data_IF_374586536441
#
_entry.id   IF_374586536441
#
_cell.length_a   1.000
_cell.length_b   1.000
_cell.length_c   1.000
_cell.angle_alpha   90.00
_cell.angle_beta   90.00
_cell.angle_gamma   90.00
#
_symmetry.space_group_name_H-M   'P 1'
#
loop_
_entity.id
_entity.type
_entity.pdbx_description
1 polymer ?
#
# COMPACT_ATOMS: atom_id res chain seq x y z
N UNK A 1 -28.95 51.35 -7.07
CA UNK A 1 -28.33 50.11 -6.18
C UNK A 1 -28.31 49.23 -6.44
N UNK A 2 -26.67 48.64 -7.49
CA UNK A 2 -26.39 47.37 -7.91
C UNK A 2 -26.27 46.54 -7.42
N UNK A 3 -27.11 45.55 -6.67
CA UNK A 3 -26.74 44.39 -6.33
C UNK A 3 -26.37 43.57 -8.19
N UNK A 4 -25.47 42.84 -7.72
CA UNK A 4 -25.29 41.69 -8.31
C UNK A 4 -23.89 41.08 -8.55
N UNK A 5 -23.03 40.32 -7.62
CA UNK A 5 -22.07 39.47 -7.70
C UNK A 5 -21.96 38.03 -7.03
N UNK A 6 -22.81 38.26 -5.87
CA UNK A 6 -23.72 37.18 -5.61
C UNK A 6 -23.74 35.54 -6.46
N UNK A 7 -24.59 35.96 -7.46
CA UNK A 7 -25.38 34.84 -7.62
C UNK A 7 -24.17 34.35 -8.76
N UNK A 8 -23.14 34.38 -9.07
CA UNK A 8 -22.45 33.80 -10.24
C UNK A 8 -21.43 32.58 -8.86
N UNK A 9 -21.47 32.94 -7.80
CA UNK A 9 -20.85 31.68 -7.07
C UNK A 9 -21.66 30.45 -6.66
N UNK A 10 -23.10 30.88 -6.51
CA UNK A 10 -23.23 29.57 -6.27
C UNK A 10 -23.88 28.47 -7.54
N UNK A 11 -23.76 28.91 -8.68
CA UNK A 11 -23.57 28.16 -9.74
C UNK A 11 -22.52 27.56 -9.82
N UNK A 12 -21.30 27.69 -9.76
CA UNK A 12 -20.22 27.06 -10.02
C UNK A 12 -20.31 25.64 -8.66
N UNK A 13 -20.91 26.22 -7.89
CA UNK A 13 -20.73 25.10 -6.77
C UNK A 13 -21.81 23.98 -6.98
N UNK A 14 -22.68 24.23 -7.55
CA UNK A 14 -23.76 23.56 -7.73
C UNK A 14 -23.55 21.87 -8.49
N UNK A 15 -22.68 22.99 -9.66
CA UNK A 15 -21.76 21.88 -11.27
C UNK A 15 -21.10 20.92 -10.01
N UNK A 16 -19.98 21.33 -8.90
CA UNK A 16 -18.83 20.36 -8.95
C UNK A 16 -20.15 19.57 -7.88
N UNK A 17 -21.10 19.66 -7.52
CA UNK A 17 -21.62 18.38 -6.86
C UNK A 17 -22.29 17.32 -7.04
N UNK A 18 -22.34 17.83 -8.53
CA UNK A 18 -23.55 16.71 -9.18
C UNK A 18 -22.83 15.99 -10.36
N UNK A 19 -21.16 16.32 -10.55
CA UNK A 19 -20.50 15.53 -10.91
C UNK A 19 -19.71 14.40 -10.40
N UNK A 20 -19.94 14.61 -9.11
CA UNK A 20 -19.49 13.93 -8.13
C UNK A 20 -20.43 12.33 -7.82
N UNK A 21 -21.35 13.25 -7.55
CA UNK A 21 -22.67 11.92 -7.45
C UNK A 21 -22.73 10.67 -8.66
N UNK A 22 -22.88 11.38 -10.19
CA UNK A 22 -22.80 10.78 -11.27
C UNK A 22 -21.76 9.75 -11.13
N UNK A 23 -20.35 9.59 -10.68
CA UNK A 23 -19.38 9.03 -11.10
C UNK A 23 -19.46 7.95 -9.61
N UNK A 24 -19.99 8.45 -8.44
CA UNK A 24 -20.27 7.24 -7.21
C UNK A 24 -21.57 6.53 -7.75
N UNK A 25 -22.17 6.94 -8.74
CA UNK A 25 -23.55 5.61 -9.25
C UNK A 25 -23.43 4.66 -10.41
N UNK A 26 -21.94 5.12 -10.93
CA UNK A 26 -21.50 4.20 -12.51
C UNK A 26 -20.91 3.23 -11.49
N UNK A 27 -20.28 3.45 -10.58
CA UNK A 27 -19.37 2.63 -9.85
C UNK A 27 -20.14 1.57 -9.35
N UNK A 28 -21.23 2.16 -8.81
CA UNK A 28 -21.76 0.71 -7.94
C UNK A 28 -22.95 0.05 -8.65
N UNK A 29 -23.16 0.17 -10.35
CA UNK A 29 -23.78 -0.18 -10.87
C UNK A 29 -22.96 -1.55 -11.79
N UNK A 30 -21.73 -1.55 -11.59
CA UNK A 30 -20.80 -2.75 -12.34
C UNK A 30 -19.98 -3.75 -11.46
N UNK A 31 -21.29 -3.76 -9.92
CA UNK A 31 -21.33 -5.33 -9.34
C UNK A 31 -22.96 -5.92 -8.78
N UNK A 32 -23.44 -6.40 -9.93
CA UNK A 32 -24.72 -7.50 -9.77
C UNK A 32 -24.04 -8.96 -9.83
N UNK A 33 -24.61 -9.55 -8.30
CA UNK A 33 -24.95 -10.93 -8.67
C UNK A 33 -26.87 -10.68 -8.45
N UNK A 34 -27.38 -11.79 -9.47
CA UNK A 34 -28.92 -11.64 -9.52
C UNK A 34 -29.36 -12.35 -7.92
N UNK A 35 -30.69 -11.70 -7.95
CA UNK A 35 -31.66 -12.04 -7.31
C UNK A 35 -33.05 -11.22 -6.97
N UNK A 36 -33.96 -11.72 -7.80
CA UNK A 36 -35.20 -10.62 -7.75
C UNK A 36 -36.14 -10.74 -6.55
N UNK A 37 -36.30 -10.12 -5.76
CA UNK A 37 -37.82 -9.53 -5.74
C UNK A 37 -38.73 -9.40 -4.96
N UNK A 38 -39.08 -9.70 -3.50
CA UNK A 38 -40.38 -9.38 -2.88
C UNK A 38 -41.69 -9.27 -3.37
N UNK A 39 -42.50 -9.80 -2.34
CA UNK A 39 -43.57 -9.43 -1.81
C UNK A 39 -43.79 -8.98 -0.58
N UNK A 40 -44.58 -7.89 -0.03
CA UNK A 40 -44.62 -7.20 1.60
C UNK A 40 -45.76 -7.90 2.17
N UNK A 41 -45.81 -8.13 3.48
CA UNK A 41 -46.60 -7.88 4.66
C UNK A 41 -45.88 -7.46 5.71
N UNK A 42 -46.71 -5.80 6.28
CA UNK A 42 -46.25 -5.69 7.46
C UNK A 42 -46.41 -6.38 8.87
N UNK A 43 -45.93 -6.73 10.01
CA UNK A 43 -46.07 -7.12 11.42
C UNK A 43 -44.97 -6.81 12.14
N UNK A 44 -45.33 -6.40 13.21
CA UNK A 44 -44.55 -6.05 14.18
C UNK A 44 -43.97 -7.58 15.22
N UNK A 45 -42.91 -7.85 14.81
CA UNK A 45 -42.20 -8.44 16.46
C UNK A 45 -40.85 -8.41 16.60
N UNK A 46 -40.66 -7.89 18.17
CA UNK A 46 -39.35 -7.43 18.95
C UNK A 46 -38.59 -9.09 18.51
N UNK A 47 -37.42 -8.90 17.75
CA UNK A 47 -36.34 -9.84 17.74
C UNK A 47 -34.80 -9.12 17.75
N UNK A 48 -34.11 -9.87 18.72
CA UNK A 48 -32.90 -9.73 19.17
C UNK A 48 -31.97 -10.04 18.34
N UNK A 49 -31.18 -8.88 18.01
CA UNK A 49 -29.95 -8.96 16.50
C UNK A 49 -29.55 -10.19 16.94
N UNK A 50 -28.65 -11.06 16.40
CA UNK A 50 -27.92 -12.54 16.28
C UNK A 50 -26.58 -11.88 16.01
N UNK A 51 -25.18 -11.77 16.91
CA UNK A 51 -23.88 -11.51 17.03
C UNK A 51 -23.03 -12.20 15.63
N UNK A 52 -22.98 -11.55 14.29
CA UNK A 52 -22.04 -11.86 13.55
C UNK A 52 -20.92 -12.28 14.38
N UNK A 53 -20.94 -13.63 14.44
CA UNK A 53 -19.64 -14.43 14.71
C UNK A 53 -18.32 -13.86 13.91
N UNK A 54 -17.48 -13.06 14.03
CA UNK A 54 -15.87 -12.73 13.29
C UNK A 54 -15.35 -13.88 12.75
N UNK A 55 -15.64 -14.45 11.74
CA UNK A 55 -14.53 -15.19 11.05
C UNK A 55 -13.20 -14.66 11.05
N UNK A 56 -12.68 -14.91 12.03
CA UNK A 56 -10.92 -14.98 12.41
C UNK A 56 -10.49 -15.58 10.79
N UNK A 57 -10.14 -15.51 9.88
CA UNK A 57 -9.42 -16.05 8.77
C UNK A 57 -7.78 -15.81 9.74
N UNK A 58 -7.72 -16.85 10.48
CA UNK A 58 -5.91 -17.28 10.57
C UNK A 58 -5.30 -18.01 9.30
N UNK A 59 -4.47 -16.56 8.97
CA UNK A 59 -3.42 -17.16 7.77
C UNK A 59 -2.83 -17.83 8.38
N UNK A 60 -2.97 -19.26 7.84
CA UNK A 60 -1.51 -20.14 8.00
C UNK A 60 -0.49 -19.32 7.81
N UNK A 61 0.13 -19.08 8.91
CA UNK A 61 1.65 -18.38 8.46
C UNK A 61 2.81 -19.32 8.40
N UNK A 62 2.71 -19.99 7.00
CA UNK A 62 3.68 -20.79 6.90
C UNK A 62 5.30 -20.97 7.26
N UNK A 63 5.36 -21.58 8.53
CA UNK A 63 6.58 -21.73 8.63
C UNK A 63 7.71 -21.45 7.44
N UNK A 64 8.38 -20.69 6.91
CA UNK A 64 9.48 -20.29 6.32
C UNK A 64 10.41 -20.80 6.66
N UNK A 65 10.82 -21.85 7.55
CA UNK A 65 11.79 -21.78 8.36
C UNK A 65 13.12 -21.94 7.80
N UNK A 66 14.37 -21.08 8.28
CA UNK A 66 15.74 -21.38 8.08
C UNK A 66 16.29 -21.57 6.86
N UNK A 67 15.58 -20.60 5.88
CA UNK A 67 16.67 -21.23 4.68
C UNK A 67 17.66 -19.95 4.63
N UNK A 68 17.59 -19.02 5.38
CA UNK A 68 18.56 -17.60 5.50
C UNK A 68 19.46 -18.28 6.57
N UNK A 69 20.88 -18.68 6.56
CA UNK A 69 21.75 -18.85 7.53
C UNK A 69 22.84 -17.74 7.10
N UNK A 70 23.26 -16.76 8.75
CA UNK A 70 24.37 -15.54 8.13
C UNK A 70 25.39 -16.46 7.90
N UNK A 71 26.17 -17.75 7.26
CA UNK A 71 27.37 -18.52 7.15
C UNK A 71 26.63 -18.61 5.45
N UNK A 72 25.48 -18.55 4.93
CA UNK A 72 25.23 -18.82 3.59
C UNK A 72 25.14 -17.71 2.68
N UNK A 73 25.19 -17.68 1.98
CA UNK A 73 25.72 -16.18 0.57
C UNK A 73 24.22 -16.08 0.38
N UNK A 74 23.46 -14.50 0.10
CA UNK A 74 22.29 -14.80 0.20
C UNK A 74 21.79 -15.03 -1.60
N UNK A 75 20.88 -15.27 -2.65
CA UNK A 75 21.08 -15.54 -3.71
C UNK A 75 20.63 -14.04 -4.11
N UNK A 76 21.37 -13.57 -5.62
CA UNK A 76 21.84 -12.82 -6.08
C UNK A 76 20.66 -11.65 -6.13
N UNK A 77 18.99 -12.83 -6.78
CA UNK A 77 18.15 -12.13 -6.73
C UNK A 77 17.76 -11.22 -5.48
N UNK A 78 18.13 -11.41 -4.19
CA UNK A 78 17.55 -10.87 -3.28
C UNK A 78 18.66 -9.87 -2.81
N UNK A 79 20.03 -10.16 -2.51
CA UNK A 79 20.84 -9.38 -2.49
C UNK A 79 20.97 -8.26 -3.08
N UNK A 80 20.27 -7.88 -4.31
CA UNK A 80 20.40 -6.50 -4.82
C UNK A 80 19.42 -5.16 -4.10
N UNK A 81 18.72 -6.06 -2.85
CA UNK A 81 17.32 -5.70 -2.69
C UNK A 81 17.91 -5.25 -1.13
N UNK A 82 19.14 -5.64 -0.70
CA UNK A 82 19.48 -5.76 1.15
C UNK A 82 20.01 -4.15 0.91
N UNK A 83 19.74 -3.16 1.82
CA UNK A 83 19.92 -2.04 2.23
C UNK A 83 19.48 -0.67 1.14
N UNK A 84 18.87 -1.53 -0.24
CA UNK A 84 18.16 -0.44 -1.11
C UNK A 84 17.62 0.65 -0.12
N UNK A 85 17.84 2.32 -0.12
CA UNK A 85 17.15 3.31 0.54
C UNK A 85 17.55 3.16 2.20
N UNK A 86 18.81 2.69 2.60
CA UNK A 86 18.23 2.67 3.66
C UNK A 86 18.85 4.14 4.78
N UNK A 87 19.57 5.18 3.85
CA UNK A 87 19.34 6.61 4.02
C UNK A 87 18.00 7.07 3.81
N UNK A 88 16.64 7.02 3.52
CA UNK A 88 15.92 7.36 3.71
C UNK A 88 14.73 6.71 5.12
N UNK A 89 15.58 6.39 5.99
CA UNK A 89 14.98 5.71 7.23
C UNK A 89 15.70 6.83 8.16
N UNK A 90 14.10 7.50 8.50
CA UNK A 90 14.38 8.09 9.42
C UNK A 90 15.49 7.82 11.09
N UNK A 91 16.04 8.73 11.36
CA UNK A 91 17.51 8.83 12.08
C UNK A 91 16.64 9.16 13.46
N UNK A 92 16.55 8.35 14.47
CA UNK A 92 15.96 8.55 15.56
C UNK A 92 16.96 9.27 16.46
N UNK A 93 16.05 10.42 16.92
CA UNK A 93 17.02 11.55 17.34
C UNK A 93 16.60 11.96 18.96
N UNK A 94 17.14 10.37 19.11
CA UNK A 94 17.85 10.77 20.82
C UNK A 94 16.88 10.56 22.16
N UNK A 95 15.45 10.21 21.47
CA UNK A 95 14.60 9.35 22.30
C UNK A 95 15.09 8.17 22.58
N UNK A 96 15.68 7.60 23.82
CA UNK A 96 16.08 6.28 23.56
C UNK A 96 15.12 5.24 23.15
N UNK A 97 15.95 4.17 21.98
CA UNK A 97 15.40 3.31 21.59
C UNK A 97 14.43 2.71 22.52
N UNK A 98 13.16 1.75 22.29
CA UNK A 98 12.90 1.32 23.58
C UNK A 98 13.61 -0.34 23.03
N UNK A 99 14.69 -0.77 24.48
CA UNK A 99 15.09 -1.85 24.47
C UNK A 99 14.23 -2.94 24.01
N UNK A 100 14.35 -4.03 23.21
CA UNK A 100 14.00 -5.41 22.68
C UNK A 100 13.95 -6.22 24.40
N UNK A 101 13.02 -7.13 24.42
CA UNK A 101 13.42 -7.85 25.56
C UNK A 101 14.67 -8.75 25.32
N UNK A 102 15.33 -8.85 24.22
CA UNK A 102 16.69 -9.89 24.51
C UNK A 102 17.76 -9.02 24.76
N UNK A 103 17.52 -7.54 24.69
CA UNK A 103 17.92 -6.53 24.52
C UNK A 103 18.53 -6.36 26.18
N UNK A 104 17.69 -6.38 26.71
CA UNK A 104 17.25 -6.01 28.02
C UNK A 104 17.30 -7.31 29.16
N UNK A 105 17.36 -8.56 28.39
CA UNK A 105 18.27 -10.21 28.92
C UNK A 105 19.83 -9.29 28.68
N UNK A 106 20.40 -9.01 27.46
CA UNK A 106 21.77 -9.40 27.65
C UNK A 106 22.33 -8.52 28.63
N UNK A 107 21.40 -6.94 28.82
CA UNK A 107 22.25 -6.07 30.16
C UNK A 107 21.98 -6.72 31.31
N UNK A 108 21.30 -7.03 31.60
CA UNK A 108 21.19 -7.89 33.01
C UNK A 108 22.24 -9.35 32.71
N UNK A 109 22.39 -10.26 31.74
CA UNK A 109 23.79 -10.49 31.84
C UNK A 109 24.93 -10.41 32.18
N UNK A 110 25.02 -8.76 31.74
CA UNK A 110 26.55 -8.40 31.39
C UNK A 110 26.79 -7.39 33.10
N UNK A 111 25.60 -7.23 33.58
CA UNK A 111 25.39 -6.83 34.96
C UNK A 111 26.28 -7.46 35.59
N UNK A 112 25.47 -9.15 35.69
CA UNK A 112 25.62 -10.24 36.46
C UNK A 112 27.21 -10.44 36.54
N UNK A 113 27.89 -10.41 35.06
CA UNK A 113 28.99 -10.96 34.51
C UNK A 113 29.14 -12.56 34.27
N UNK A 114 27.31 -12.98 33.64
CA UNK A 114 27.33 -13.96 33.07
C UNK A 114 28.02 -14.08 31.33
N UNK A 115 28.88 -13.89 31.18
CA UNK A 115 29.74 -14.28 29.55
C UNK A 115 29.09 -14.86 28.95
N UNK A 116 29.06 -16.29 29.02
CA UNK A 116 27.83 -17.36 28.26
C UNK A 116 27.20 -17.01 28.08
N UNK A 117 26.17 -16.42 28.93
CA UNK A 117 24.53 -15.94 28.51
C UNK A 117 24.48 -15.02 27.99
N UNK A 118 24.96 -14.07 27.89
CA UNK A 118 25.29 -13.17 27.31
C UNK A 118 25.71 -12.65 25.52
N UNK A 119 26.68 -13.93 25.68
CA UNK A 119 26.85 -14.30 23.81
C UNK A 119 26.19 -15.36 23.34
N UNK A 120 25.32 -15.84 24.14
CA UNK A 120 24.14 -16.67 23.01
C UNK A 120 22.82 -15.88 22.82
N UNK A 121 23.20 -14.51 23.73
CA UNK A 121 21.49 -13.84 23.58
C UNK A 121 22.71 -12.83 22.33
N UNK A 122 22.97 -12.71 22.28
CA UNK A 122 24.10 -11.50 21.49
C UNK A 122 23.97 -12.12 19.92
N UNK A 123 24.48 -13.58 19.81
CA UNK A 123 24.29 -14.44 18.65
C UNK A 123 22.58 -14.43 18.30
N UNK A 124 21.49 -14.54 19.27
CA UNK A 124 20.22 -14.56 18.73
C UNK A 124 19.69 -13.29 18.49
N UNK A 125 19.96 -12.27 18.82
CA UNK A 125 19.56 -10.63 18.19
C UNK A 125 20.38 -10.52 17.13
N UNK A 126 21.78 -10.81 17.15
CA UNK A 126 21.98 -10.75 15.89
C UNK A 126 21.45 -11.42 14.49
N UNK A 127 20.68 -13.00 14.36
CA UNK A 127 20.16 -13.83 13.95
C UNK A 127 18.55 -13.35 13.63
N UNK A 128 18.07 -12.55 14.55
CA UNK A 128 16.75 -12.15 14.45
C UNK A 128 16.84 -10.40 13.49
N UNK A 129 18.10 -10.14 13.31
CA UNK A 129 18.16 -9.06 12.80
C UNK A 129 18.36 -9.11 11.57
N UNK A 130 19.69 -10.10 11.14
CA UNK A 130 19.91 -10.55 9.91
C UNK A 130 18.19 -11.56 8.96
N UNK A 131 17.61 -11.77 10.17
CA UNK A 131 16.33 -12.25 9.59
C UNK A 131 15.51 -11.44 8.83
N UNK A 132 14.98 -10.01 9.90
CA UNK A 132 14.37 -9.01 9.75
C UNK A 132 14.93 -8.52 8.16
N UNK A 133 16.47 -8.19 8.22
CA UNK A 133 17.24 -7.72 6.97
C UNK A 133 16.85 -8.50 5.73
N UNK A 134 16.80 -9.48 5.86
CA UNK A 134 16.07 -10.59 4.71
C UNK A 134 14.84 -10.32 4.14
N UNK A 135 13.94 -10.64 5.59
CA UNK A 135 12.64 -10.06 5.08
C UNK A 135 12.15 -8.80 4.73
N UNK A 136 12.62 -8.12 4.43
CA UNK A 136 12.71 -6.39 4.31
C UNK A 136 13.14 -6.81 2.60
N UNK A 137 14.29 -7.18 2.42
CA UNK A 137 14.81 -7.38 0.94
C UNK A 137 13.43 -8.09 0.26
N UNK A 138 12.72 -8.90 0.96
CA UNK A 138 11.94 -10.09 -0.12
C UNK A 138 11.20 -8.63 -0.53
N UNK A 139 10.32 -8.46 0.88
CA UNK A 139 8.98 -7.05 0.48
C UNK A 139 9.49 -6.11 -0.71
N UNK A 140 10.71 -6.09 -0.52
CA UNK A 140 11.10 -4.63 -1.47
C UNK A 140 10.97 -5.22 -2.90
N UNK A 141 11.18 -6.54 -3.06
CA UNK A 141 11.35 -7.26 -4.40
C UNK A 141 10.26 -7.51 -4.92
N UNK A 142 8.85 -7.84 -4.05
CA UNK A 142 7.90 -8.16 -4.39
C UNK A 142 6.83 -6.94 -4.56
N UNK A 143 7.41 -5.81 -4.17
CA UNK A 143 6.61 -4.16 -4.18
C UNK A 143 7.17 -3.91 -5.98
N UNK A 144 8.57 -3.85 -5.94
CA UNK A 144 9.34 -3.88 -7.04
C UNK A 144 8.60 -4.60 -8.29
N UNK A 145 8.46 -5.71 -8.12
CA UNK A 145 7.64 -6.53 -9.40
C UNK A 145 6.03 -6.34 -9.56
N UNK A 146 5.29 -6.37 -8.32
CA UNK A 146 4.04 -5.75 -8.28
C UNK A 146 3.95 -4.35 -8.85
N UNK A 147 4.99 -3.40 -8.59
CA UNK A 147 4.63 -1.81 -8.96
C UNK A 147 4.81 -2.08 -10.88
N UNK A 148 6.06 -2.56 -11.48
CA UNK A 148 6.45 -2.74 -12.17
C UNK A 148 5.18 -3.86 -13.38
N UNK A 149 4.59 -4.68 -12.97
CA UNK A 149 3.10 -5.48 -13.22
C UNK A 149 2.15 -4.51 -13.60
N UNK A 150 2.00 -3.86 -12.58
CA UNK A 150 1.22 -2.34 -12.19
C UNK A 150 0.99 -1.36 -13.44
N UNK A 151 2.51 -0.81 -13.76
CA UNK A 151 2.87 0.28 -14.91
C UNK A 151 2.38 -0.58 -16.04
N UNK A 152 3.24 -2.01 -16.40
CA UNK A 152 2.86 -2.78 -17.93
C UNK A 152 0.98 -2.74 -18.23
N UNK A 153 -0.06 -3.03 -16.67
CA UNK A 153 -0.97 -3.30 -17.04
C UNK A 153 -1.74 -1.98 -17.36
N UNK A 154 -1.40 -0.61 -16.72
CA UNK A 154 -1.41 1.06 -17.18
C UNK A 154 -1.29 1.35 -18.37
N UNK A 155 0.01 0.78 -19.30
CA UNK A 155 0.31 0.89 -20.54
C UNK A 155 -0.41 -0.01 -21.50
N UNK A 156 -0.94 -1.00 -21.11
CA UNK A 156 -1.60 -1.56 -21.42
C UNK A 156 -3.03 -1.42 -21.91
N UNK A 157 -3.45 -0.48 -20.43
CA UNK A 157 -5.20 0.37 -20.68
C UNK A 157 -4.80 1.53 -21.43
N UNK A 158 -3.76 2.09 -21.31
CA UNK A 158 -3.83 3.62 -22.03
C UNK A 158 -3.98 3.62 -23.61
N UNK A 159 -3.63 2.21 -24.15
CA UNK A 159 -4.02 2.27 -25.23
C UNK A 159 -2.08 2.89 -25.98
N UNK A 160 -2.43 2.70 -27.42
CA UNK A 160 -1.36 3.64 -28.38
C UNK A 160 -1.93 4.66 -28.24
N UNK A 161 -0.88 5.67 -27.98
CA UNK A 161 -1.39 7.41 -27.98
C UNK A 161 -1.79 7.49 -29.20
N UNK A 162 -3.00 7.75 -30.25
CA UNK A 162 -3.59 8.26 -31.04
C UNK A 162 -2.75 9.52 -31.94
N UNK A 163 -2.39 9.31 -32.72
CA UNK A 163 -1.54 10.83 -33.59
C UNK A 163 -2.13 11.91 -33.51
N UNK A 164 -3.71 12.05 -33.06
CA UNK A 164 -4.68 13.39 -33.81
C UNK A 164 -4.29 14.18 -32.55
N UNK A 165 -3.04 14.35 -32.07
CA UNK A 165 -2.67 15.85 -31.80
C UNK A 165 -2.79 16.59 -32.93
N UNK A 166 -3.34 18.49 -32.74
CA UNK A 166 -3.36 18.76 -33.94
C UNK A 166 -1.61 19.41 -33.95
N UNK A 167 -1.55 18.79 -35.55
CA UNK A 167 -0.45 18.67 -36.39
C UNK A 167 -0.27 20.42 -36.52
N UNK A 168 0.48 21.18 -35.97
CA UNK A 168 0.21 22.75 -35.81
C UNK A 168 0.61 23.10 -37.47
N UNK A 169 -1.17 23.63 -37.61
CA UNK A 169 -1.33 23.38 -39.01
C UNK A 169 -0.76 24.07 -39.49
N UNK A 170 0.62 24.26 -40.94
CA UNK A 170 1.60 24.86 -41.43
C UNK A 170 1.12 25.71 -42.48
N UNK A 171 -0.05 26.58 -41.36
CA UNK A 171 -0.90 27.46 -42.32
C UNK A 171 -0.52 28.70 -42.85
N UNK A 172 1.52 29.05 -42.75
CA UNK A 172 1.93 29.69 -43.65
C UNK A 172 2.21 29.36 -44.93
N UNK A 173 2.71 27.85 -45.08
CA UNK A 173 2.94 27.68 -46.17
C UNK A 173 2.02 27.32 -47.60
N UNK A 174 0.68 27.54 -47.08
CA UNK A 174 -0.03 27.12 -48.17
C UNK A 174 -1.14 28.67 -48.74
N UNK A 175 -0.25 29.70 -47.93
CA UNK A 175 -1.23 31.08 -48.51
C UNK A 175 -0.21 32.16 -48.38
N UNK A 176 0.82 31.84 -49.06
CA UNK A 176 1.67 32.92 -50.40
C UNK A 176 2.02 32.32 -51.37
N UNK A 177 0.73 31.50 -52.20
CA UNK A 177 0.69 31.34 -53.68
C UNK A 177 -0.60 32.21 -54.14
N UNK A 178 -0.54 33.19 -53.76
CA UNK A 178 -1.47 34.73 -54.77
C UNK A 178 -0.24 35.46 -55.09
#
# INVERSE_FOLDING_TARGET
>A
MFQQPKRRAEETTKDYSYKKRKTEQVNVKAVSPEVSQTRVDSQSADMKRPVTGKITKKSKREKKASIFSPNTPLPSSIAKYINMNSHLKSVDHGRLNTMGRLEIELDKAVTKGDLELATKLSEEISLKNYEQMVQEAIERKEYYEAKQKEEERKANKRGRKLKWGFESKRRWETKSNM
#
